data_IF_985174621127
#
_entry.id   IF_985174621127
#
_cell.length_a   1.000
_cell.length_b   1.000
_cell.length_c   1.000
_cell.angle_alpha   90.00
_cell.angle_beta   90.00
_cell.angle_gamma   90.00
#
_symmetry.space_group_name_H-M   'P 1'
#
loop_
_entity.id
_entity.type
_entity.pdbx_description
1 polymer ?
#
# COMPACT_ATOMS: atom_id res chain seq x y z
N UNK A 1 -75.25 -30.02 -12.55
CA UNK A 1 -75.20 -28.51 -13.48
C UNK A 1 -73.60 -28.83 -13.72
N UNK A 2 -73.15 -29.24 -15.17
CA UNK A 2 -73.97 -28.28 -16.66
C UNK A 2 -73.30 -27.19 -16.54
N UNK A 3 -72.64 -26.37 -17.17
CA UNK A 3 -72.12 -27.31 -18.77
C UNK A 3 -70.94 -26.41 -19.34
N UNK A 4 -70.84 -27.55 -20.21
CA UNK A 4 -69.48 -27.18 -21.44
C UNK A 4 -69.28 -26.19 -22.24
N UNK A 5 -68.26 -25.42 -22.98
CA UNK A 5 -68.19 -25.33 -24.37
C UNK A 5 -67.04 -25.14 -24.88
N UNK A 6 -65.62 -25.36 -25.25
CA UNK A 6 -65.48 -26.46 -26.25
C UNK A 6 -64.74 -25.23 -27.24
N UNK A 7 -63.17 -25.58 -27.46
CA UNK A 7 -62.96 -25.50 -29.10
C UNK A 7 -61.95 -25.61 -29.00
N UNK A 8 -60.73 -26.26 -29.20
CA UNK A 8 -59.76 -26.21 -29.85
C UNK A 8 -59.67 -26.47 -31.71
N UNK A 9 -58.49 -27.25 -32.23
CA UNK A 9 -57.33 -27.63 -32.11
C UNK A 9 -56.45 -27.51 -33.22
N UNK A 10 -55.02 -27.57 -33.47
CA UNK A 10 -53.94 -28.26 -34.14
C UNK A 10 -52.77 -27.59 -34.30
N UNK A 11 -51.45 -28.28 -34.03
CA UNK A 11 -50.88 -29.40 -34.49
C UNK A 11 -49.38 -29.17 -35.42
N UNK A 12 -48.61 -30.52 -35.06
CA UNK A 12 -47.23 -30.38 -36.02
C UNK A 12 -46.26 -30.12 -35.18
N UNK A 13 -45.32 -31.48 -34.57
CA UNK A 13 -45.07 -32.41 -35.00
C UNK A 13 -43.91 -32.02 -36.38
N UNK A 14 -42.10 -32.43 -36.29
CA UNK A 14 -41.38 -32.74 -35.92
C UNK A 14 -39.87 -32.55 -36.54
N UNK A 15 -38.51 -33.03 -36.17
CA UNK A 15 -38.71 -34.23 -35.98
C UNK A 15 -36.85 -33.99 -35.17
N UNK A 16 -36.22 -34.83 -34.51
CA UNK A 16 -34.93 -34.59 -33.64
C UNK A 16 -33.82 -35.32 -35.04
N UNK A 17 -32.33 -35.13 -34.65
CA UNK A 17 -31.32 -35.53 -35.20
C UNK A 17 -30.25 -35.44 -34.06
N UNK A 18 -30.00 -36.43 -33.54
CA UNK A 18 -28.14 -37.36 -33.02
C UNK A 18 -28.14 -38.05 -33.84
N UNK A 19 -26.81 -37.93 -34.01
CA UNK A 19 -25.51 -38.56 -33.71
C UNK A 19 -24.38 -38.11 -34.29
N UNK A 20 -23.42 -38.15 -33.10
CA UNK A 20 -21.91 -39.24 -33.02
C UNK A 20 -20.74 -38.89 -33.88
N UNK A 21 -19.93 -38.64 -33.43
CA UNK A 21 -18.92 -38.95 -34.01
C UNK A 21 -17.59 -37.73 -33.87
N UNK A 22 -16.42 -37.78 -32.71
CA UNK A 22 -15.26 -37.89 -33.20
C UNK A 22 -14.42 -37.72 -32.22
N UNK A 23 -14.31 -38.39 -31.37
CA UNK A 23 -13.05 -38.60 -30.55
C UNK A 23 -11.74 -37.49 -31.35
N UNK A 24 -10.76 -37.45 -30.07
CA UNK A 24 -8.93 -37.44 -30.27
C UNK A 24 -8.64 -36.25 -31.15
N UNK A 25 -7.88 -35.46 -29.83
CA UNK A 25 -6.59 -35.01 -29.93
C UNK A 25 -6.33 -33.75 -30.70
N UNK A 26 -6.15 -32.32 -29.62
CA UNK A 26 -4.38 -32.19 -29.84
C UNK A 26 -4.73 -31.37 -28.40
N UNK A 27 -3.81 -31.16 -27.16
CA UNK A 27 -3.19 -30.31 -26.10
C UNK A 27 -2.65 -28.90 -27.01
N UNK A 28 -3.56 -28.00 -26.28
CA UNK A 28 -3.00 -26.72 -26.78
C UNK A 28 -3.37 -25.65 -25.48
N UNK A 29 -2.45 -25.13 -24.47
CA UNK A 29 -2.40 -23.99 -24.00
C UNK A 29 -3.03 -23.53 -23.53
N UNK A 30 -3.28 -23.86 -21.81
CA UNK A 30 -4.17 -22.37 -20.46
C UNK A 30 -3.19 -21.48 -21.03
N UNK A 31 -3.78 -20.17 -21.17
CA UNK A 31 -3.04 -19.42 -21.10
C UNK A 31 -4.21 -18.78 -19.90
N UNK A 32 -3.61 -18.59 -18.78
CA UNK A 32 -4.10 -17.63 -17.93
C UNK A 32 -3.53 -15.87 -18.13
N UNK A 33 -4.85 -15.45 -18.86
CA UNK A 33 -4.37 -14.06 -18.91
C UNK A 33 -4.77 -12.92 -17.73
N UNK A 34 -4.38 -12.72 -16.74
CA UNK A 34 -3.83 -11.57 -16.07
C UNK A 34 -3.08 -10.27 -17.00
N UNK A 35 -5.03 -9.58 -17.59
CA UNK A 35 -3.99 -8.75 -18.91
C UNK A 35 -4.43 -7.42 -17.79
N UNK A 36 -3.12 -6.59 -17.86
CA UNK A 36 -2.63 -5.60 -17.23
C UNK A 36 -3.97 -4.50 -18.34
N UNK A 37 -4.93 -3.81 -17.71
CA UNK A 37 -5.47 -3.13 -18.60
C UNK A 37 -5.43 -1.28 -18.36
N UNK A 38 -5.03 -0.67 -19.54
CA UNK A 38 -5.23 0.86 -19.85
C UNK A 38 -6.05 1.45 -19.29
N UNK A 39 -5.94 2.88 -18.53
CA UNK A 39 -7.62 3.55 -18.30
C UNK A 39 -7.96 3.84 -19.56
N UNK A 40 -9.08 4.17 -20.29
CA UNK A 40 -9.75 4.25 -21.11
C UNK A 40 -10.17 5.59 -20.90
N UNK A 41 -9.15 6.76 -21.32
CA UNK A 41 -9.37 7.99 -21.13
C UNK A 41 -10.05 9.11 -22.68
N UNK A 42 -10.54 9.78 -22.85
CA UNK A 42 -10.69 10.84 -23.86
C UNK A 42 -10.32 11.82 -23.36
N UNK A 43 -9.71 12.42 -24.56
CA UNK A 43 -8.65 13.59 -24.61
C UNK A 43 -8.76 15.21 -24.02
N UNK A 44 -7.56 16.28 -24.07
CA UNK A 44 -6.25 16.27 -24.39
C UNK A 44 -5.11 16.93 -23.60
N UNK A 45 -3.65 16.08 -23.95
CA UNK A 45 -2.79 17.26 -23.59
C UNK A 45 -2.66 18.41 -23.12
N UNK A 46 -1.84 19.11 -22.39
CA UNK A 46 -1.08 20.23 -21.72
C UNK A 46 0.32 19.81 -20.87
N UNK A 47 1.26 20.37 -21.23
CA UNK A 47 2.38 20.98 -20.24
C UNK A 47 2.75 20.47 -19.45
N UNK A 48 4.11 20.51 -19.06
CA UNK A 48 4.98 19.65 -17.97
C UNK A 48 5.52 20.80 -17.24
N UNK A 49 6.05 20.36 -16.00
CA UNK A 49 7.26 21.23 -15.02
C UNK A 49 8.03 20.10 -14.58
N UNK A 50 9.00 19.99 -14.54
CA UNK A 50 10.10 19.58 -13.71
C UNK A 50 10.60 18.84 -12.62
N UNK A 51 11.30 18.07 -12.68
CA UNK A 51 12.56 17.48 -11.76
C UNK A 51 11.93 17.16 -10.38
N UNK A 52 12.57 15.67 -9.99
CA UNK A 52 12.48 15.94 -8.36
C UNK A 52 13.28 14.18 -8.48
N UNK A 53 14.30 14.18 -8.64
CA UNK A 53 14.94 12.45 -8.58
C UNK A 53 14.97 12.52 -7.06
N UNK A 54 13.47 11.67 -6.48
CA UNK A 54 13.74 11.09 -5.32
C UNK A 54 13.90 9.25 -5.98
N UNK A 55 14.78 8.77 -4.98
CA UNK A 55 15.45 7.45 -4.74
C UNK A 55 13.71 6.40 -4.33
N UNK A 56 12.63 6.57 -4.54
CA UNK A 56 11.87 5.49 -4.52
C UNK A 56 11.88 4.38 -4.04
N UNK A 57 12.19 3.40 -2.82
CA UNK A 57 12.34 2.02 -3.26
C UNK A 57 10.74 1.26 -4.15
N UNK A 58 10.44 1.29 -4.98
CA UNK A 58 9.56 0.74 -5.77
C UNK A 58 8.38 -0.30 -5.64
N UNK A 59 7.13 0.08 -5.38
CA UNK A 59 6.03 -1.26 -4.91
C UNK A 59 6.05 -1.59 -3.29
N UNK A 60 6.03 -0.42 -2.64
CA UNK A 60 5.03 -0.38 -1.28
C UNK A 60 4.06 -0.86 -0.93
N UNK A 61 3.10 -1.67 -0.71
CA UNK A 61 2.01 -1.59 -0.54
C UNK A 61 1.31 -0.62 0.56
N UNK A 62 0.33 0.40 0.02
CA UNK A 62 -0.11 1.99 1.04
C UNK A 62 -1.17 1.11 1.72
N UNK A 63 -0.98 1.45 2.91
CA UNK A 63 -2.20 1.68 3.97
C UNK A 63 -3.09 2.13 3.91
N UNK A 64 -4.19 2.79 3.86
CA UNK A 64 -5.23 2.78 3.60
C UNK A 64 -6.32 2.56 4.46
N UNK A 65 -7.59 3.98 5.05
CA UNK A 65 -8.87 3.74 5.56
C UNK A 65 -9.65 4.06 5.08
N UNK A 66 -11.01 2.97 4.60
CA UNK A 66 -12.29 3.60 4.38
C UNK A 66 -13.05 4.67 4.93
N UNK A 67 -12.84 5.79 4.95
CA UNK A 67 -13.37 6.97 4.96
C UNK A 67 -15.02 7.14 4.68
N UNK A 68 -15.47 6.59 3.99
CA UNK A 68 -16.45 6.95 2.90
C UNK A 68 -17.12 5.53 2.69
N UNK A 69 -18.44 5.16 3.18
CA UNK A 69 -18.84 4.30 1.80
C UNK A 69 -20.64 4.62 2.05
N UNK A 70 -21.40 4.37 1.04
CA UNK A 70 -22.74 5.06 0.71
C UNK A 70 -23.37 3.39 1.29
N UNK A 71 -23.79 2.38 1.38
CA UNK A 71 -23.88 1.41 2.05
C UNK A 71 -22.83 0.05 2.57
N UNK A 72 -23.54 -0.16 3.26
CA UNK A 72 -22.66 -2.19 3.62
C UNK A 72 -23.42 -3.00 3.92
N UNK A 73 -22.77 -4.27 3.85
CA UNK A 73 -23.94 -5.65 4.32
C UNK A 73 -23.15 -5.67 5.84
N UNK A 74 -24.07 -6.15 6.57
CA UNK A 74 -23.43 -6.55 7.72
C UNK A 74 -22.57 -7.42 8.08
N UNK A 75 -22.54 -8.50 7.64
CA UNK A 75 -21.69 -9.66 7.14
C UNK A 75 -20.51 -9.30 6.43
N UNK A 76 -20.64 -7.79 5.69
CA UNK A 76 -19.19 -7.35 4.57
C UNK A 76 -19.00 -5.48 4.53
N UNK A 77 -18.46 -5.72 5.73
CA UNK A 77 -18.54 -4.31 6.50
C UNK A 77 -17.40 -3.56 5.54
N UNK A 78 -17.24 -2.24 4.63
CA UNK A 78 -16.40 -1.71 4.20
C UNK A 78 -14.62 -1.86 4.98
N UNK A 79 -14.65 -2.22 6.84
CA UNK A 79 -13.34 -2.07 7.53
C UNK A 79 -13.03 -3.79 7.04
N UNK A 80 -13.57 -4.43 6.82
CA UNK A 80 -12.78 -5.68 6.01
C UNK A 80 -11.49 -5.14 4.62
N UNK A 81 -11.71 -4.26 3.90
CA UNK A 81 -10.69 -3.84 3.24
C UNK A 81 -9.61 -3.40 3.42
N UNK A 82 -9.61 -2.74 5.16
CA UNK A 82 -8.24 -2.92 5.65
C UNK A 82 -6.89 -3.40 5.49
N UNK A 83 -6.98 -4.81 5.67
CA UNK A 83 -7.06 -5.75 6.30
C UNK A 83 -6.99 -7.34 5.82
N UNK A 84 -6.99 -7.18 4.29
CA UNK A 84 -7.63 -8.12 3.54
C UNK A 84 -6.40 -10.09 4.09
N UNK A 85 -7.39 -10.80 4.42
CA UNK A 85 -7.10 -11.95 4.71
C UNK A 85 -7.62 -13.16 3.74
N UNK A 86 -7.22 -14.11 3.86
CA UNK A 86 -7.19 -15.18 2.57
C UNK A 86 -9.08 -15.32 2.79
N UNK A 87 -9.20 -15.39 4.10
CA UNK A 87 -10.85 -15.86 4.33
C UNK A 87 -11.49 -14.18 4.30
N UNK A 88 -10.94 -13.11 4.32
CA UNK A 88 -11.96 -11.61 4.82
C UNK A 88 -13.19 -12.02 3.41
N UNK A 89 -14.29 -11.91 4.03
CA UNK A 89 -15.52 -11.79 2.93
C UNK A 89 -15.43 -10.33 2.20
N UNK A 90 -14.45 -9.59 2.44
CA UNK A 90 -14.24 -7.94 1.92
C UNK A 90 -15.87 -7.20 2.31
N UNK A 91 -15.75 -6.55 1.39
CA UNK A 91 -17.01 -5.70 1.29
C UNK A 91 -17.91 -5.94 0.34
N UNK A 92 -19.37 -5.50 0.99
CA UNK A 92 -20.91 -5.70 -0.28
C UNK A 92 -21.48 -4.56 -0.01
N UNK A 93 -22.28 -3.89 -0.61
CA UNK A 93 -23.04 -3.08 -0.73
C UNK A 93 -24.07 -3.74 -0.20
N UNK A 94 -25.17 -2.88 0.54
CA UNK A 94 -26.44 -3.38 1.26
C UNK A 94 -27.21 -4.22 0.37
N UNK A 95 -27.95 -4.72 0.37
CA UNK A 95 -29.65 -5.40 -0.39
C UNK A 95 -30.47 -3.94 -1.15
N UNK A 96 -30.36 -4.28 -2.33
CA UNK A 96 -31.09 -3.56 -3.52
C UNK A 96 -30.41 -1.93 -3.37
N UNK A 97 -28.57 -2.09 -3.45
CA UNK A 97 -28.66 -0.37 -3.51
C UNK A 97 -28.90 0.53 -4.61
N UNK A 98 -28.53 1.62 -4.40
CA UNK A 98 -28.54 2.46 -5.78
C UNK A 98 -27.45 2.81 -5.75
N UNK A 99 -27.46 3.47 -7.60
CA UNK A 99 -26.02 2.81 -8.21
C UNK A 99 -25.86 4.52 -8.75
N UNK A 100 -24.67 4.97 -8.72
CA UNK A 100 -23.52 4.60 -8.28
C UNK A 100 -23.30 4.02 -6.65
N UNK A 101 -22.23 2.69 -6.32
CA UNK A 101 -22.35 2.64 -5.07
C UNK A 101 -20.83 3.29 -4.70
N UNK A 102 -20.33 4.45 -3.81
CA UNK A 102 -19.20 5.20 -3.70
C UNK A 102 -18.27 4.41 -2.05
N UNK A 103 -17.11 4.14 -2.52
CA UNK A 103 -16.51 4.17 -1.61
C UNK A 103 -15.21 5.16 -1.67
N UNK A 104 -14.82 5.46 -0.40
CA UNK A 104 -13.37 6.66 -0.43
C UNK A 104 -12.61 6.25 0.76
N UNK A 105 -11.03 5.73 0.09
CA UNK A 105 -10.33 5.51 1.09
C UNK A 105 -9.45 6.72 0.72
N UNK A 106 -8.91 6.81 2.02
CA UNK A 106 -7.90 8.31 2.79
C UNK A 106 -6.64 7.12 3.31
N UNK A 107 -5.44 8.15 2.14
CA UNK A 107 -4.10 7.32 2.98
C UNK A 107 -3.63 8.54 4.21
N UNK A 108 -2.48 7.30 4.48
CA UNK A 108 -1.94 8.24 5.94
C UNK A 108 -0.94 9.47 5.66
N UNK A 109 -1.20 9.80 4.39
CA UNK A 109 -0.50 11.16 4.38
C UNK A 109 -1.15 11.40 2.54
N UNK A 110 0.05 12.23 1.59
CA UNK A 110 0.55 12.26 -0.35
C UNK A 110 0.83 11.28 -0.17
N UNK A 111 0.43 10.51 -1.24
CA UNK A 111 0.95 9.42 -1.57
C UNK A 111 1.01 9.43 -3.40
N UNK A 112 2.19 8.73 -4.00
CA UNK A 112 2.07 8.76 -5.46
C UNK A 112 1.30 7.42 -5.73
N UNK A 113 0.39 7.01 -6.43
CA UNK A 113 0.23 5.65 -6.54
C UNK A 113 0.42 5.35 -7.94
N UNK A 114 1.27 4.00 -8.21
CA UNK A 114 1.78 3.70 -9.34
C UNK A 114 0.96 2.13 -9.50
N UNK A 115 -0.18 1.76 -9.07
CA UNK A 115 -0.92 -0.13 -9.78
C UNK A 115 -1.76 -0.06 -8.47
N UNK A 116 -2.92 0.34 -8.86
CA UNK A 116 -4.14 0.14 -7.89
C UNK A 116 -5.06 -1.53 -8.28
N UNK A 117 -4.88 -2.32 -7.74
CA UNK A 117 -5.33 -3.77 -8.22
C UNK A 117 -6.78 -3.85 -7.35
N UNK A 118 -8.20 -4.39 -8.04
CA UNK A 118 -9.15 -4.26 -7.27
C UNK A 118 -9.84 -5.80 -7.82
N UNK A 119 -9.99 -6.78 -6.63
CA UNK A 119 -10.64 -8.39 -6.84
C UNK A 119 -12.34 -8.12 -6.45
N UNK A 120 -12.83 -8.07 -7.49
CA UNK A 120 -14.15 -8.44 -7.10
C UNK A 120 -14.98 -9.89 -6.54
N UNK A 121 -15.96 -9.84 -5.99
CA UNK A 121 -16.47 -10.60 -5.58
C UNK A 121 -17.39 -11.36 -6.03
N UNK A 122 -17.24 -12.99 -6.30
CA UNK A 122 -17.60 -14.31 -7.19
C UNK A 122 -18.89 -14.10 -7.74
N UNK A 123 -20.07 -13.59 -6.72
CA UNK A 123 -21.05 -13.35 -7.44
C UNK A 123 -21.81 -11.81 -7.47
N UNK A 124 -20.89 -11.41 -6.81
CA UNK A 124 -21.09 -9.63 -6.57
C UNK A 124 -20.35 -8.91 -7.81
N UNK A 125 -20.28 -9.11 -8.61
CA UNK A 125 -18.93 -8.92 -9.75
C UNK A 125 -19.70 -7.44 -10.35
N UNK A 126 -19.24 -6.36 -10.39
CA UNK A 126 -19.26 -4.95 -10.61
C UNK A 126 -19.41 -5.06 -11.85
N UNK A 127 -20.61 -4.12 -13.08
CA UNK A 127 -19.82 -4.18 -14.51
C UNK A 127 -18.76 -3.12 -15.14
N UNK A 128 -18.92 -2.18 -13.81
CA UNK A 128 -17.90 -0.89 -14.38
C UNK A 128 -17.35 -0.29 -12.82
N UNK A 129 -16.19 0.31 -12.98
CA UNK A 129 -15.45 0.70 -12.25
C UNK A 129 -14.20 2.02 -11.67
N UNK A 130 -15.18 2.80 -11.60
CA UNK A 130 -14.84 4.61 -11.83
C UNK A 130 -13.67 4.82 -10.79
N UNK A 131 -12.57 5.36 -11.06
CA UNK A 131 -11.68 5.51 -9.99
C UNK A 131 -11.16 7.44 -10.44
N UNK A 132 -11.28 7.64 -9.05
CA UNK A 132 -10.70 8.92 -8.88
C UNK A 132 -9.61 9.02 -7.87
N UNK A 133 -9.34 10.28 -8.07
CA UNK A 133 -8.67 10.84 -6.90
C UNK A 133 -8.46 12.47 -6.33
N UNK A 134 -8.76 12.18 -5.02
CA UNK A 134 -8.86 13.83 -4.51
C UNK A 134 -7.48 14.47 -3.46
N UNK A 135 -7.29 15.22 -3.68
CA UNK A 135 -6.14 15.76 -2.81
C UNK A 135 -6.49 16.80 -2.37
N UNK A 136 -6.38 17.11 -0.85
CA UNK A 136 -7.04 18.26 -0.04
C UNK A 136 -6.11 19.63 -0.63
N UNK A 137 -6.53 20.22 -0.45
CA UNK A 137 -6.02 22.10 -0.64
C UNK A 137 -4.94 22.33 0.63
N UNK A 138 -3.58 22.98 -0.07
CA UNK A 138 -2.82 23.35 0.83
C UNK A 138 -3.29 23.96 2.05
N UNK A 139 -2.99 23.60 3.28
CA UNK A 139 -3.67 24.11 4.39
C UNK A 139 -4.81 24.03 5.22
N UNK A 140 -5.57 22.91 4.25
CA UNK A 140 -6.88 22.45 5.28
C UNK A 140 -7.08 21.33 5.66
N UNK A 141 -7.98 21.44 6.69
CA UNK A 141 -8.09 19.98 6.93
C UNK A 141 -8.28 18.54 5.68
N UNK A 142 -7.76 17.36 6.46
CA UNK A 142 -8.35 16.45 5.24
C UNK A 142 -9.54 15.66 5.56
N UNK A 143 -10.27 16.20 5.50
CA UNK A 143 -11.39 15.64 5.22
C UNK A 143 -12.06 15.52 3.18
N UNK A 144 -12.51 14.19 3.27
CA UNK A 144 -12.38 13.69 1.93
C UNK A 144 -14.01 14.30 1.78
N UNK A 145 -14.84 15.25 2.28
CA UNK A 145 -16.03 16.12 1.41
C UNK A 145 -15.20 17.76 1.09
N UNK A 146 -14.13 17.87 1.61
CA UNK A 146 -13.31 19.05 1.00
C UNK A 146 -12.13 18.70 0.24
N UNK A 147 -12.06 17.58 -0.50
CA UNK A 147 -11.06 17.14 -1.40
C UNK A 147 -11.44 17.33 -2.52
N UNK A 148 -10.60 17.54 -3.42
CA UNK A 148 -11.27 18.19 -5.21
C UNK A 148 -10.93 16.74 -5.61
N UNK A 149 -11.80 16.13 -6.05
CA UNK A 149 -11.59 14.90 -6.73
C UNK A 149 -11.51 14.93 -8.74
N UNK A 150 -10.19 14.77 -8.68
CA UNK A 150 -10.34 14.26 -10.37
C UNK A 150 -10.27 13.12 -10.83
N UNK A 151 -11.08 13.12 -11.86
CA UNK A 151 -11.94 11.38 -12.44
C UNK A 151 -10.09 11.13 -13.35
N UNK A 152 -9.98 9.82 -13.34
CA UNK A 152 -8.45 9.12 -13.80
C UNK A 152 -9.32 8.29 -15.03
N UNK A 153 -10.47 7.33 -14.95
CA UNK A 153 -11.04 6.28 -15.43
C UNK A 153 -11.79 5.35 -15.49
N UNK A 154 -11.87 4.44 -15.95
CA UNK A 154 -12.87 3.36 -15.08
C UNK A 154 -12.31 2.10 -15.81
N UNK A 155 -12.46 1.31 -15.60
CA UNK A 155 -12.54 -0.15 -15.65
C UNK A 155 -13.88 -0.99 -15.84
N UNK A 156 -13.76 -1.79 -16.42
CA UNK A 156 -15.07 -3.36 -16.40
C UNK A 156 -14.44 -4.35 -16.30
N UNK A 157 -15.50 -4.78 -15.60
CA UNK A 157 -15.27 -6.67 -15.03
C UNK A 157 -15.66 -7.19 -16.68
N UNK A 158 -15.15 -8.28 -16.92
CA UNK A 158 -15.45 -9.25 -17.50
C UNK A 158 -16.90 -9.84 -16.99
N UNK A 159 -17.66 -10.39 -18.16
CA UNK A 159 -19.10 -10.90 -17.72
C UNK A 159 -19.04 -12.05 -18.33
N UNK A 160 -18.17 -13.47 -17.61
CA UNK A 160 -17.74 -14.78 -18.00
C UNK A 160 -18.61 -15.73 -17.94
N UNK A 161 -19.72 -15.35 -17.57
CA UNK A 161 -20.63 -16.42 -17.22
C UNK A 161 -20.57 -17.61 -15.87
N UNK A 162 -19.33 -18.00 -16.06
CA UNK A 162 -18.44 -19.46 -15.34
C UNK A 162 -18.18 -18.34 -14.36
N UNK A 163 -18.50 -17.73 -13.66
CA UNK A 163 -17.81 -16.88 -12.06
C UNK A 163 -17.63 -17.70 -10.87
N UNK A 164 -16.73 -18.78 -11.57
CA UNK A 164 -16.20 -20.06 -10.34
C UNK A 164 -14.79 -19.67 -10.09
N UNK A 165 -14.00 -18.40 -10.58
CA UNK A 165 -13.03 -17.69 -10.34
C UNK A 165 -13.05 -15.96 -9.60
N UNK A 166 -13.12 -15.49 -8.81
CA UNK A 166 -12.58 -13.77 -8.53
C UNK A 166 -11.88 -13.34 -9.68
N UNK A 167 -12.56 -12.43 -9.87
CA UNK A 167 -11.96 -11.32 -11.12
C UNK A 167 -11.08 -10.42 -10.40
N UNK A 168 -10.17 -9.95 -10.88
CA UNK A 168 -9.41 -8.94 -10.77
C UNK A 168 -8.82 -8.64 -11.66
N UNK A 169 -9.09 -6.95 -11.31
CA UNK A 169 -8.64 -5.82 -12.59
C UNK A 169 -7.32 -5.35 -11.78
N UNK A 170 -6.05 -5.05 -12.71
CA UNK A 170 -4.92 -4.22 -12.39
C UNK A 170 -4.69 -2.83 -13.12
N UNK A 171 -4.85 -1.73 -12.60
CA UNK A 171 -4.97 -0.52 -13.15
C UNK A 171 -3.85 0.26 -12.95
N UNK A 172 -2.60 0.51 -14.14
CA UNK A 172 -1.33 1.26 -13.99
C UNK A 172 -1.86 2.82 -13.84
N UNK A 173 -1.20 3.57 -12.66
CA UNK A 173 -1.84 5.00 -12.79
C UNK A 173 -0.78 5.84 -13.06
N UNK A 174 1.04 4.82 -12.26
CA UNK A 174 2.38 5.48 -12.77
C UNK A 174 2.44 6.91 -11.82
N UNK A 175 2.54 6.40 -10.67
CA UNK A 175 3.30 7.94 -10.26
C UNK A 175 1.61 9.21 -9.90
N UNK A 176 0.51 8.80 -9.39
CA UNK A 176 -0.58 9.90 -9.67
C UNK A 176 -0.55 10.43 -7.79
N UNK A 177 -0.05 11.00 -7.88
CA UNK A 177 -0.32 12.00 -6.57
C UNK A 177 -1.42 12.29 -6.10
N UNK A 178 -2.22 11.53 -4.51
CA UNK A 178 -3.33 11.87 -4.33
C UNK A 178 -3.06 12.05 -2.52
N UNK A 179 -4.35 12.19 -1.49
CA UNK A 179 -4.83 11.43 -0.45
C UNK A 179 -5.66 11.21 -0.29
N UNK A 180 -6.86 11.16 -1.46
CA UNK A 180 -7.88 9.80 -1.28
C UNK A 180 -7.76 9.36 -2.56
N UNK A 181 -8.57 7.90 -2.34
CA UNK A 181 -8.68 7.60 -3.70
C UNK A 181 -10.38 7.27 -3.70
N UNK A 182 -11.33 7.27 -4.37
CA UNK A 182 -12.72 7.59 -4.62
C UNK A 182 -12.86 6.05 -5.84
N UNK A 183 -13.33 5.33 -5.49
CA UNK A 183 -14.22 4.49 -6.06
C UNK A 183 -15.60 4.39 -6.37
N UNK A 184 -15.99 4.32 -7.25
CA UNK A 184 -17.33 4.65 -7.87
C UNK A 184 -17.93 3.42 -8.95
N UNK A 185 -18.67 2.61 -7.95
CA UNK A 185 -19.02 1.28 -8.20
C UNK A 185 -20.37 1.10 -8.80
N UNK A 186 -20.16 0.19 -10.11
CA UNK A 186 -21.49 0.71 -10.81
C UNK A 186 -22.87 -0.83 -10.73
N UNK A 187 -23.74 -0.83 -10.83
CA UNK A 187 -24.27 -2.58 -10.94
C UNK A 187 -23.42 -3.19 -11.34
N UNK A 188 -24.24 -4.30 -11.05
CA UNK A 188 -23.45 -5.71 -11.17
C UNK A 188 -23.99 -6.78 -12.18
N UNK A 189 -23.48 -7.26 -12.60
CA UNK A 189 -23.40 -8.26 -13.55
C UNK A 189 -24.91 -9.08 -12.85
N UNK A 190 -25.46 -9.40 -14.08
CA UNK A 190 -26.49 -10.61 -13.84
C UNK A 190 -25.92 -11.86 -13.31
N UNK A 191 -26.11 -12.06 -11.67
CA UNK A 191 -26.00 -13.43 -11.65
C UNK A 191 -26.85 -13.87 -10.09
N UNK A 192 -27.05 -15.18 -11.03
CA UNK A 192 -28.33 -16.18 -9.79
C UNK A 192 -28.40 -16.52 -8.46
N UNK A 193 -27.00 -15.76 -7.56
CA UNK A 193 -27.04 -15.89 -6.67
C UNK A 193 -27.16 -14.66 -6.29
N UNK A 194 -27.52 -13.87 -7.02
CA UNK A 194 -27.34 -12.32 -6.82
C UNK A 194 -28.82 -11.38 -6.92
N UNK A 195 -29.72 -12.34 -6.14
CA UNK A 195 -30.88 -11.88 -6.22
C UNK A 195 -31.21 -10.54 -5.70
N UNK A 196 -30.62 -9.44 -5.11
CA UNK A 196 -30.60 -8.45 -4.62
C UNK A 196 -29.72 -7.18 -5.00
N UNK A 197 -29.64 -7.83 -6.39
CA UNK A 197 -28.58 -6.65 -7.21
C UNK A 197 -27.52 -6.10 -6.99
N UNK A 198 -26.12 -6.54 -5.51
CA UNK A 198 -25.39 -6.11 -4.68
C UNK A 198 -24.44 -5.91 -5.90
N UNK A 199 -23.42 -5.23 -4.89
CA UNK A 199 -21.90 -5.24 -5.75
C UNK A 199 -20.93 -5.69 -4.73
N UNK A 200 -20.07 -6.18 -4.79
CA UNK A 200 -18.50 -6.43 -3.75
C UNK A 200 -17.02 -6.43 -4.37
N UNK A 201 -16.43 -6.24 -3.66
CA UNK A 201 -14.95 -5.83 -3.49
C UNK A 201 -13.96 -6.85 -2.12
N UNK A 202 -13.65 -7.98 -2.77
CA UNK A 202 -13.12 -8.66 -1.95
C UNK A 202 -11.74 -8.08 -0.91
N UNK A 203 -10.98 -7.61 -2.49
CA UNK A 203 -9.60 -7.13 -1.92
C UNK A 203 -9.65 -6.07 -2.85
N UNK A 204 -9.10 -4.43 -2.38
CA UNK A 204 -8.04 -3.29 -3.00
C UNK A 204 -6.83 -3.31 -2.93
N UNK A 205 -5.79 -3.44 -3.51
CA UNK A 205 -4.37 -3.28 -2.83
C UNK A 205 -3.64 -2.24 -3.93
N UNK A 206 -3.24 -1.22 -3.02
CA UNK A 206 -2.63 -0.19 -3.75
C UNK A 206 -1.15 0.36 -3.34
N UNK A 207 -0.72 0.10 -4.20
CA UNK A 207 0.89 0.03 -4.77
C UNK A 207 1.74 1.34 -5.29
N UNK A 208 2.76 2.18 -4.46
CA UNK A 208 3.03 3.17 -4.77
C UNK A 208 4.22 3.54 -3.43
N UNK A 209 4.71 4.66 -3.93
CA UNK A 209 5.28 5.64 -2.89
C UNK A 209 4.85 6.67 -1.73
N UNK A 210 5.10 6.72 -0.79
CA UNK A 210 4.74 8.14 0.05
C UNK A 210 5.39 9.45 -0.11
N UNK A 211 4.77 10.31 -0.20
CA UNK A 211 5.20 11.54 -0.38
C UNK A 211 5.86 11.99 0.84
N UNK A 212 6.78 12.33 1.12
CA UNK A 212 7.35 12.27 2.39
C UNK A 212 7.37 13.55 3.08
N UNK A 213 7.71 14.51 1.96
CA UNK A 213 8.09 15.86 2.02
C UNK A 213 6.44 16.46 2.00
N UNK A 214 5.49 16.18 1.04
CA UNK A 214 4.12 17.00 1.50
C UNK A 214 3.30 16.14 2.62
N UNK A 215 3.77 15.17 2.81
CA UNK A 215 3.23 14.32 4.21
C UNK A 215 3.81 14.90 5.16
N UNK A 216 5.17 15.68 5.57
CA UNK A 216 5.56 16.07 6.27
C UNK A 216 4.93 17.66 6.64
N UNK A 217 4.37 18.28 5.76
CA UNK A 217 4.26 19.51 5.33
C UNK A 217 2.43 19.47 6.30
N UNK A 218 1.95 18.40 5.70
CA UNK A 218 0.99 18.23 6.38
C UNK A 218 0.45 18.04 7.75
N UNK A 219 1.57 16.98 8.42
CA UNK A 219 1.38 16.74 9.52
C UNK A 219 1.87 18.61 10.45
N UNK A 220 2.72 19.37 10.06
CA UNK A 220 3.16 20.28 10.19
C UNK A 220 2.21 21.52 10.60
N UNK A 221 1.39 21.61 9.76
CA UNK A 221 0.08 22.28 9.83
C UNK A 221 -1.73 22.11 10.69
N UNK A 222 -0.86 21.32 12.11
CA UNK A 222 -1.93 21.21 13.13
C UNK A 222 -2.49 20.01 13.04
N UNK A 223 -2.11 19.12 11.95
CA UNK A 223 -3.35 18.03 11.74
C UNK A 223 -3.64 16.55 12.87
N UNK A 224 -4.37 17.06 13.84
CA UNK A 224 -4.52 15.40 14.63
C UNK A 224 -5.87 14.82 13.75
N UNK A 225 -5.02 14.02 12.87
CA UNK A 225 -5.79 12.90 12.59
C UNK A 225 -5.07 12.27 11.36
N UNK A 226 -3.99 12.44 10.76
CA UNK A 226 -2.94 11.39 10.83
C UNK A 226 -2.28 11.16 11.69
N UNK A 227 -2.69 10.20 12.26
CA UNK A 227 -2.13 9.34 13.28
C UNK A 227 -0.80 8.83 12.98
N UNK A 228 0.27 9.45 13.77
CA UNK A 228 1.79 9.36 13.46
C UNK A 228 2.19 7.72 13.44
N UNK A 229 1.49 7.03 13.95
CA UNK A 229 1.43 5.44 14.34
C UNK A 229 0.98 4.46 13.29
N UNK A 230 0.23 5.27 12.34
CA UNK A 230 -0.24 4.18 10.86
C UNK A 230 0.82 4.87 9.90
N UNK A 231 1.14 6.00 10.03
CA UNK A 231 2.33 6.67 8.76
C UNK A 231 3.40 5.80 8.75
N UNK A 232 4.03 4.78 10.66
CA UNK A 232 4.99 4.01 10.80
C UNK A 232 4.70 3.07 10.41
N UNK A 233 3.57 2.32 10.28
CA UNK A 233 3.09 1.01 9.52
C UNK A 233 3.29 0.62 7.90
N UNK A 234 4.94 0.23 8.52
CA UNK A 234 5.55 -0.45 6.94
C UNK A 234 6.64 0.09 6.75
N UNK A 235 7.28 1.06 7.01
CA UNK A 235 8.17 2.21 6.63
C UNK A 235 9.17 1.91 8.04
N UNK A 236 9.97 1.33 7.92
CA UNK A 236 11.37 1.37 8.75
C UNK A 236 11.76 3.13 9.24
N UNK A 237 10.84 3.88 9.59
CA UNK A 237 11.32 5.45 9.87
C UNK A 237 12.55 5.29 10.45
N UNK A 238 12.54 4.58 11.58
CA UNK A 238 13.66 4.25 12.72
C UNK A 238 14.90 4.04 11.99
N UNK A 239 15.20 2.76 10.92
CA UNK A 239 15.98 3.01 10.28
C UNK A 239 16.32 3.97 9.05
N UNK A 240 15.85 4.49 8.49
CA UNK A 240 15.56 5.40 7.17
C UNK A 240 16.20 7.40 8.12
N UNK A 241 15.22 7.80 9.58
CA UNK A 241 15.51 8.69 10.22
C UNK A 241 16.98 8.29 10.97
N UNK A 242 17.82 7.49 11.45
CA UNK A 242 18.80 6.57 11.99
C UNK A 242 20.28 6.58 10.38
N UNK A 243 19.82 6.33 9.54
CA UNK A 243 20.56 6.73 8.36
C UNK A 243 21.16 7.94 8.13
N UNK A 244 20.03 8.77 8.05
CA UNK A 244 20.42 10.23 7.67
C UNK A 244 20.89 11.16 8.83
N UNK A 245 20.60 10.95 10.35
CA UNK A 245 21.38 11.16 11.17
C UNK A 245 23.30 10.38 10.91
N UNK A 246 23.09 9.35 11.13
CA UNK A 246 24.44 8.64 11.12
C UNK A 246 25.25 8.92 9.88
N UNK A 247 24.78 9.45 8.56
CA UNK A 247 25.31 10.47 7.56
C UNK A 247 25.87 11.74 8.37
N UNK A 248 24.58 12.70 8.85
CA UNK A 248 25.41 13.86 9.43
C UNK A 248 26.50 13.96 10.33
N UNK A 249 26.57 12.90 11.06
CA UNK A 249 27.03 12.83 12.37
C UNK A 249 28.68 12.09 12.23
N UNK A 250 28.68 11.54 11.46
CA UNK A 250 29.62 10.66 10.47
C UNK A 250 30.12 9.63 10.96
N UNK A 251 28.98 8.75 11.28
CA UNK A 251 29.20 7.69 12.55
C UNK A 251 28.04 6.51 11.30
N UNK A 252 28.84 5.05 11.75
CA UNK A 252 27.63 3.96 11.71
C UNK A 252 26.29 4.08 12.39
N UNK A 253 25.22 3.57 11.41
CA UNK A 253 23.94 3.54 12.06
C UNK A 253 23.91 2.63 13.48
N UNK A 254 24.66 1.68 13.78
CA UNK A 254 24.46 1.13 15.18
C UNK A 254 25.41 1.94 15.87
N UNK A 255 26.25 3.05 15.64
CA UNK A 255 26.56 3.44 16.67
C UNK A 255 25.46 4.67 16.90
N UNK A 256 25.14 5.42 16.21
CA UNK A 256 24.10 6.32 16.65
C UNK A 256 23.09 5.79 17.29
N UNK A 257 22.78 4.62 16.87
CA UNK A 257 21.24 4.37 17.55
C UNK A 257 22.43 3.67 19.73
N UNK A 258 23.10 3.47 19.28
CA UNK A 258 23.70 3.50 20.80
C UNK A 258 23.70 4.76 21.12
N UNK A 259 24.16 5.92 20.77
CA UNK A 259 24.17 6.86 21.34
C UNK A 259 22.98 7.81 21.94
N UNK A 260 21.81 7.74 21.03
CA UNK A 260 20.37 7.99 21.14
C UNK A 260 19.70 6.71 22.65
N UNK A 261 20.57 5.66 22.66
CA UNK A 261 19.68 4.92 23.88
C UNK A 261 20.58 5.61 25.08
N UNK A 262 21.72 5.77 24.78
CA UNK A 262 22.90 6.50 26.39
C UNK A 262 21.78 8.03 26.49
N UNK A 263 21.86 8.67 25.45
CA UNK A 263 21.24 9.89 25.81
C UNK A 263 19.72 10.12 26.35
N UNK A 264 18.97 8.66 26.02
CA UNK A 264 17.50 8.53 26.82
C UNK A 264 17.97 8.72 28.36
N UNK A 265 18.61 7.04 28.87
CA UNK A 265 19.23 6.63 30.10
C UNK A 265 19.67 7.84 30.72
N UNK A 266 20.38 8.95 30.00
CA UNK A 266 20.60 10.15 30.93
C UNK A 266 19.72 10.97 31.31
N UNK A 267 19.08 11.23 30.42
CA UNK A 267 17.69 12.52 30.82
C UNK A 267 16.96 11.87 31.85
N UNK A 268 16.40 10.40 31.45
CA UNK A 268 16.09 9.99 32.60
C UNK A 268 16.43 9.91 33.92
N UNK A 269 17.94 9.58 33.91
CA UNK A 269 18.96 9.93 35.24
C UNK A 269 18.63 10.87 35.88
N UNK A 270 18.56 12.05 35.04
CA UNK A 270 18.76 13.80 35.12
C UNK A 270 17.73 14.09 35.57
N UNK A 271 16.33 13.68 35.53
CA UNK A 271 14.58 13.54 35.60
C UNK A 271 14.95 13.10 37.05
N UNK A 272 15.79 11.89 37.05
CA UNK A 272 15.48 11.16 38.34
C UNK A 272 16.57 11.94 39.73
N UNK A 273 17.35 12.84 39.30
CA UNK A 273 17.97 14.03 40.03
C UNK A 273 19.08 12.71 40.47
N UNK A 274 19.11 11.47 40.02
CA UNK A 274 20.96 10.86 40.21
C UNK A 274 21.67 10.84 38.87
N UNK A 275 22.45 12.10 39.43
CA UNK A 275 23.42 12.99 39.00
C UNK A 275 24.63 12.12 38.86
N UNK A 276 24.86 11.46 39.84
CA UNK A 276 26.04 10.50 39.57
C UNK A 276 26.06 9.28 38.08
N UNK A 277 24.50 8.66 38.09
CA UNK A 277 24.86 8.08 37.15
C UNK A 277 24.48 8.99 35.65
N UNK A 278 23.88 10.43 35.47
CA UNK A 278 23.82 10.79 34.36
C UNK A 278 25.47 11.61 34.18
N UNK A 279 26.36 11.62 35.31
CA UNK A 279 27.57 12.20 34.77
C UNK A 279 28.99 10.42 34.17
N UNK A 280 28.26 9.46 34.52
CA UNK A 280 28.73 7.96 33.95
C UNK A 280 28.42 8.05 32.53
N UNK A 281 26.94 8.06 32.47
CA UNK A 281 26.32 7.80 30.93
C UNK A 281 26.83 9.11 29.84
N UNK A 282 26.93 10.19 30.76
CA UNK A 282 27.80 10.90 29.56
C UNK A 282 29.48 10.89 29.02
N UNK A 283 29.80 10.25 30.20
CA UNK A 283 31.05 9.45 29.89
C UNK A 283 30.85 8.50 28.93
N UNK A 284 29.93 7.29 28.91
CA UNK A 284 29.80 6.31 27.96
C UNK A 284 29.38 7.12 26.69
N UNK A 285 28.58 8.01 26.80
CA UNK A 285 28.08 8.53 25.59
C UNK A 285 29.28 9.37 24.67
N UNK A 286 30.55 9.68 25.39
CA UNK A 286 31.43 10.36 24.45
C UNK A 286 32.17 9.48 24.38
N UNK A 287 32.63 8.31 24.95
CA UNK A 287 33.15 7.02 24.32
C UNK A 287 32.55 6.67 23.58
N UNK A 288 31.22 6.10 23.32
CA UNK A 288 30.42 5.81 22.17
C UNK A 288 30.87 6.53 20.82
N UNK A 289 30.28 7.80 20.80
CA UNK A 289 30.54 9.04 19.45
C UNK A 289 32.50 8.82 19.21
N UNK A 290 33.32 8.66 19.92
CA UNK A 290 34.72 8.25 19.73
C UNK A 290 34.64 6.95 18.85
N UNK A 291 34.16 5.98 19.70
CA UNK A 291 33.64 4.86 19.00
C UNK A 291 33.39 4.98 17.56
N UNK A 292 32.06 5.37 17.21
CA UNK A 292 31.69 5.98 16.11
C UNK A 292 32.36 6.40 15.21
N UNK A 293 32.44 7.13 15.11
CA UNK A 293 33.53 7.91 14.37
C UNK A 293 35.02 7.61 13.74
N UNK A 294 35.47 7.15 14.91
CA UNK A 294 36.69 5.72 14.06
C UNK A 294 36.33 4.91 13.54
N UNK A 295 35.14 4.56 13.73
CA UNK A 295 34.82 3.17 12.75
C UNK A 295 34.72 3.56 11.40
N UNK A 296 33.66 4.74 11.06
CA UNK A 296 33.68 5.32 10.01
C UNK A 296 34.95 5.83 9.27
N UNK A 297 35.68 6.69 10.09
CA UNK A 297 37.31 6.58 9.31
C UNK A 297 37.94 5.33 9.18
N UNK A 298 37.91 4.14 9.71
CA UNK A 298 39.06 2.93 9.68
C UNK A 298 37.78 2.26 8.82
N UNK A 299 36.75 2.60 8.28
CA UNK A 299 36.21 1.95 6.90
C UNK A 299 36.81 2.59 5.83
N UNK A 300 36.31 4.00 5.88
CA UNK A 300 36.30 4.50 4.64
C UNK A 300 37.68 4.17 4.19
N UNK A 301 39.22 4.16 5.22
CA UNK A 301 40.57 4.32 5.01
C UNK A 301 40.65 2.88 4.33
N UNK A 302 39.99 1.61 4.80
CA UNK A 302 40.02 0.50 4.28
C UNK A 302 39.59 0.22 3.23
N UNK A 303 38.20 0.92 2.76
CA UNK A 303 37.75 1.12 0.69
C UNK A 303 38.34 1.74 0.21
N UNK A 304 39.41 2.67 0.69
CA UNK A 304 40.34 3.55 0.11
C UNK A 304 41.97 2.22 -0.25
N UNK A 305 42.04 1.85 0.75
CA UNK A 305 43.56 0.84 0.88
C UNK A 305 43.03 -0.68 -0.06
N UNK A 306 41.54 -0.74 -0.38
CA UNK A 306 41.38 -1.92 -1.09
C UNK A 306 41.24 -1.47 -2.79
N UNK A 307 40.77 -0.30 -2.65
CA UNK A 307 40.56 0.51 -3.86
C UNK A 307 42.43 0.48 -4.56
N UNK A 308 43.87 1.00 -3.82
CA UNK A 308 44.89 0.82 -3.95
C UNK A 308 45.32 -0.53 -4.13
N UNK A 309 44.66 -1.46 -4.22
CA UNK A 309 45.39 -3.15 -3.88
C UNK A 309 46.44 -2.86 -2.63
N UNK A 310 46.15 -2.48 -1.79
CA UNK A 310 47.40 -2.55 -0.58
C UNK A 310 46.63 -3.77 0.33
N UNK A 311 46.45 -4.83 0.19
CA UNK A 311 45.71 -6.00 1.08
C UNK A 311 46.20 -5.78 2.52
N UNK A 312 47.71 -5.40 2.76
CA UNK A 312 48.27 -5.35 3.91
C UNK A 312 47.41 -4.54 4.80
N UNK A 313 47.31 -2.97 4.44
CA UNK A 313 46.85 -1.97 4.90
C UNK A 313 45.46 -1.98 5.35
N UNK A 314 44.91 -2.83 4.26
CA UNK A 314 43.15 -3.30 4.29
C UNK A 314 43.08 -4.24 5.12
N UNK A 315 43.63 -5.05 5.59
CA UNK A 315 43.68 -5.92 6.77
C UNK A 315 43.89 -5.52 7.89
N UNK A 316 44.93 -4.28 8.07
CA UNK A 316 45.07 -3.83 9.66
C UNK A 316 43.97 -2.55 10.14
N UNK A 317 43.36 -2.41 9.15
CA UNK A 317 42.44 -1.29 9.57
C UNK A 317 41.11 -2.24 9.70
N UNK A 318 40.86 -3.36 8.78
CA UNK A 318 40.00 -4.06 9.09
C UNK A 318 40.17 -4.32 11.25
N UNK A 319 41.23 -4.71 11.06
CA UNK A 319 41.36 -5.35 12.57
C UNK A 319 41.22 -4.00 13.60
N UNK A 320 41.57 -3.13 13.28
CA UNK A 320 40.89 -1.71 14.07
C UNK A 320 38.83 -1.32 13.80
N UNK A 321 38.81 -1.60 12.65
CA UNK A 321 37.17 -1.83 12.67
C UNK A 321 36.78 -2.68 14.13
N UNK A 322 37.25 -3.96 13.88
CA UNK A 322 36.59 -5.30 14.24
C UNK A 322 37.24 -4.76 16.07
N UNK A 323 37.79 -4.17 15.89
CA UNK A 323 38.09 -3.69 17.42
C UNK A 323 36.93 -2.88 17.98
N UNK A 324 36.98 -1.62 17.13
CA UNK A 324 36.00 -0.30 17.40
C UNK A 324 34.74 -1.05 17.95
N UNK A 325 34.28 -2.21 17.00
CA UNK A 325 32.91 -2.63 16.76
C UNK A 325 32.78 -3.83 18.09
N UNK A 326 34.09 -4.43 18.56
CA UNK A 326 34.00 -4.77 20.08
C UNK A 326 33.92 -3.67 20.97
N UNK A 327 34.41 -2.70 21.14
CA UNK A 327 33.93 -1.81 22.12
C UNK A 327 33.08 -0.87 22.13
N UNK A 328 32.30 -1.16 21.14
CA UNK A 328 30.66 0.02 21.39
C UNK A 328 30.07 -1.31 21.61
N UNK A 329 30.02 -2.55 21.30
CA UNK A 329 29.35 -3.64 21.66
C UNK A 329 28.98 -3.85 23.50
N UNK A 330 30.49 -3.44 24.19
CA UNK A 330 30.85 -3.94 25.51
C UNK A 330 30.29 -2.49 26.29
N UNK A 331 30.18 -1.32 25.77
CA UNK A 331 29.69 0.08 25.90
C UNK A 331 28.19 -0.33 26.21
N UNK A 332 27.80 -0.73 24.57
CA UNK A 332 25.76 -0.76 24.94
C UNK A 332 25.38 -2.34 25.81
N UNK A 333 26.02 -3.54 26.17
CA UNK A 333 26.17 -4.08 27.07
C UNK A 333 26.11 -3.87 28.59
N UNK A 334 26.81 -3.19 28.73
CA UNK A 334 27.02 -1.75 30.06
C UNK A 334 25.74 -1.45 30.54
N UNK A 335 25.20 -0.98 29.52
CA UNK A 335 23.99 -0.18 29.63
C UNK A 335 22.66 -0.63 30.21
#
# INVERSE_FOLDING_TARGET
>A
SCVNFWGGPRGLAGPPVCLEGALERFRGRIRSGVGSRRLVSERPRLAGSRAGVGGGVSGMRLPFTVVHRDSEAKESPASNLHNPTVHSPGWASAPFPLFPQELTLAFTGAVCIDTLRVLAHEHFVPSKLHVSVGQVPKYSRPDHRAAKFKYLGFVRFANNGEWKLREQQTIELKGVSCSFLRLSVEKPHSHGKNLCGQVGIVDVSVEGNVDLDESTKLLKAGQQGLDFQMLTQGIDLEGDFLHAEAQAEGMPADAVRAARRVAALRRDAEWGEDYDLAERLAGVAREVGECGRGLEEAEALKRDAVAAEDYAEAKRLKGRADALRGRLRELVDGL
#
